data_IF_472702895226
#
_entry.id   IF_472702895226
#
_cell.length_a   1.000
_cell.length_b   1.000
_cell.length_c   1.000
_cell.angle_alpha   90.00
_cell.angle_beta   90.00
_cell.angle_gamma   90.00
#
_symmetry.space_group_name_H-M   'P 1'
#
loop_
_entity.id
_entity.type
_entity.pdbx_description
1 polymer ?
#
# COMPACT_ATOMS: atom_id res chain seq x y z
N UNK A 1 26.58 -0.53 -6.55
CA UNK A 1 24.82 -0.97 -6.67
C UNK A 1 24.63 1.08 -5.91
N UNK A 2 23.72 1.63 -6.31
CA UNK A 2 23.54 3.17 -5.94
C UNK A 2 22.38 2.94 -5.04
N UNK A 3 22.59 3.19 -3.82
CA UNK A 3 22.51 3.07 -2.43
C UNK A 3 21.71 4.34 -2.20
N UNK A 4 20.10 4.10 -2.46
CA UNK A 4 19.66 5.48 -3.16
C UNK A 4 17.77 4.89 -2.63
N UNK A 5 18.05 4.43 -1.26
CA UNK A 5 16.40 3.81 -1.03
C UNK A 5 16.21 5.22 -0.37
N UNK A 6 15.28 6.20 -0.55
CA UNK A 6 14.80 7.14 0.12
C UNK A 6 13.57 6.85 -0.46
N UNK A 7 12.92 6.37 0.85
CA UNK A 7 11.44 6.40 1.27
C UNK A 7 10.82 7.40 0.23
N UNK A 8 9.64 7.43 -0.84
CA UNK A 8 8.85 8.48 -0.99
C UNK A 8 7.39 8.73 0.55
N UNK A 9 8.23 8.86 1.66
CA UNK A 9 7.55 9.75 2.04
C UNK A 9 7.58 11.23 1.60
N UNK A 10 6.52 11.13 1.31
CA UNK A 10 5.79 12.44 0.75
C UNK A 10 6.37 13.83 1.53
N UNK A 11 7.35 14.01 1.39
CA UNK A 11 7.85 15.36 1.98
C UNK A 11 7.09 16.38 2.09
N UNK A 12 6.28 16.26 3.29
CA UNK A 12 5.06 17.30 4.14
C UNK A 12 5.87 18.48 4.06
N UNK A 13 5.68 19.24 3.31
CA UNK A 13 6.35 20.72 3.36
C UNK A 13 5.16 21.15 3.20
N UNK A 14 4.58 21.18 5.06
CA UNK A 14 3.69 22.01 5.37
C UNK A 14 4.58 23.61 5.64
N UNK A 15 4.19 24.11 4.07
CA UNK A 15 4.39 25.67 4.16
C UNK A 15 2.89 26.23 4.53
N UNK A 16 2.91 27.04 5.97
CA UNK A 16 2.09 27.69 6.53
C UNK A 16 2.42 29.10 6.07
N UNK A 17 1.70 29.25 5.00
CA UNK A 17 2.02 30.68 4.25
C UNK A 17 0.76 31.41 5.53
N UNK A 18 1.43 32.58 6.25
CA UNK A 18 1.00 32.93 6.91
C UNK A 18 1.31 34.65 5.80
N UNK A 19 0.43 34.68 4.86
CA UNK A 19 0.48 35.96 4.16
C UNK A 19 -0.31 37.28 4.77
N UNK A 20 0.92 38.11 5.43
CA UNK A 20 0.18 39.11 5.97
C UNK A 20 0.33 40.21 4.80
N UNK A 21 -0.96 40.44 3.82
CA UNK A 21 -0.69 41.61 2.84
C UNK A 21 -1.51 42.54 3.89
N UNK A 22 -1.05 43.69 4.02
CA UNK A 22 -1.41 45.17 4.09
C UNK A 22 -1.46 45.81 2.54
N UNK A 23 -2.72 45.89 2.29
CA UNK A 23 -2.73 47.44 1.47
C UNK A 23 -4.24 47.76 1.39
N UNK A 24 -4.91 48.42 1.82
CA UNK A 24 -5.54 49.20 1.55
C UNK A 24 -6.40 49.66 -0.05
N UNK A 25 -7.38 48.95 -0.44
CA UNK A 25 -8.50 49.62 -0.84
C UNK A 25 -9.44 49.42 -1.77
N UNK A 26 -10.52 49.07 -1.50
CA UNK A 26 -11.96 49.14 -2.23
C UNK A 26 -11.84 48.60 -3.91
N UNK A 27 -13.00 47.55 -3.93
CA UNK A 27 -14.22 47.66 -4.24
C UNK A 27 -14.18 46.33 -4.87
N UNK A 28 -15.58 45.12 -3.88
CA UNK A 28 -16.96 44.61 -4.80
C UNK A 28 -16.60 43.14 -5.29
N UNK A 29 -16.75 42.42 -5.02
CA UNK A 29 -16.42 41.10 -5.60
C UNK A 29 -16.63 39.75 -4.63
N UNK A 30 -17.22 38.95 -4.47
CA UNK A 30 -17.40 38.02 -3.48
C UNK A 30 -16.82 36.81 -4.18
N UNK A 31 -15.89 36.31 -3.10
CA UNK A 31 -15.25 35.33 -3.95
C UNK A 31 -14.36 34.67 -2.56
N UNK A 32 -14.81 34.81 -1.40
CA UNK A 32 -13.58 33.93 -0.74
C UNK A 32 -13.31 32.56 -0.92
N UNK A 33 -12.33 32.23 -1.14
CA UNK A 33 -11.75 30.80 -1.37
C UNK A 33 -10.98 30.78 0.07
N UNK A 34 -11.51 30.39 1.22
CA UNK A 34 -10.54 29.94 2.51
C UNK A 34 -10.70 28.76 2.35
N UNK A 35 -9.60 27.35 2.74
CA UNK A 35 -10.22 26.31 3.26
C UNK A 35 -10.96 25.12 2.86
N UNK A 36 -11.41 24.85 2.21
CA UNK A 36 -12.73 24.06 1.76
C UNK A 36 -12.16 22.44 1.29
N UNK A 37 -12.25 21.90 2.68
CA UNK A 37 -12.15 20.08 2.28
C UNK A 37 -12.75 19.78 0.95
N UNK A 38 -11.62 18.95 0.30
CA UNK A 38 -12.62 17.80 -0.64
C UNK A 38 -13.51 16.89 -0.18
N UNK A 39 -13.81 16.67 1.24
CA UNK A 39 -14.54 15.65 1.67
C UNK A 39 -15.75 16.00 1.47
N UNK A 40 -16.17 17.43 1.00
CA UNK A 40 -17.61 17.39 0.74
C UNK A 40 -18.21 17.32 -0.68
N UNK A 41 -17.70 16.68 -1.44
CA UNK A 41 -18.00 17.24 -2.80
C UNK A 41 -18.91 15.52 -2.76
N UNK A 42 -20.13 15.64 -3.20
CA UNK A 42 -21.22 14.70 -3.39
C UNK A 42 -21.33 14.58 -4.93
N UNK A 43 -22.06 13.10 -5.59
CA UNK A 43 -22.62 12.57 -6.75
C UNK A 43 -23.94 13.86 -7.06
N UNK A 44 -23.90 14.54 -7.96
CA UNK A 44 -25.23 15.28 -8.21
C UNK A 44 -25.36 15.21 -9.87
N UNK A 45 -26.65 15.31 -10.59
CA UNK A 45 -26.90 15.26 -11.51
C UNK A 45 -26.16 15.85 -12.33
N UNK A 46 -25.15 16.92 -12.10
CA UNK A 46 -24.28 17.81 -13.01
C UNK A 46 -22.79 17.49 -13.29
N UNK A 47 -22.52 16.68 -12.24
CA UNK A 47 -20.82 15.71 -11.84
C UNK A 47 -21.10 14.32 -12.61
N UNK A 48 -22.14 13.73 -12.26
CA UNK A 48 -22.34 12.21 -12.73
C UNK A 48 -21.76 11.56 -13.83
N UNK A 49 -21.70 12.13 -15.09
CA UNK A 49 -21.34 11.63 -15.77
C UNK A 49 -19.70 11.54 -16.18
N UNK A 50 -18.96 13.02 -15.52
CA UNK A 50 -17.18 13.19 -15.41
C UNK A 50 -17.12 12.04 -13.93
N UNK A 51 -18.03 11.79 -13.52
CA UNK A 51 -17.69 10.98 -12.18
C UNK A 51 -17.49 9.50 -12.36
N UNK A 52 -18.32 9.09 -13.24
CA UNK A 52 -18.25 7.85 -13.75
C UNK A 52 -17.39 7.60 -14.77
N UNK A 53 -17.31 8.20 -15.39
CA UNK A 53 -16.43 8.51 -16.55
C UNK A 53 -14.51 8.32 -15.48
N UNK A 54 -14.25 9.11 -14.76
CA UNK A 54 -13.47 9.11 -13.91
C UNK A 54 -13.25 7.82 -13.28
N UNK A 55 -13.99 7.07 -12.09
CA UNK A 55 -14.41 5.72 -11.58
C UNK A 55 -13.46 4.61 -12.87
N UNK A 56 -14.67 4.84 -13.75
CA UNK A 56 -14.29 3.89 -14.83
C UNK A 56 -12.24 3.95 -15.53
N UNK A 57 -12.13 5.03 -15.74
CA UNK A 57 -10.19 5.20 -16.02
C UNK A 57 -9.77 4.85 -15.05
N UNK A 58 -9.84 5.31 -14.04
CA UNK A 58 -8.85 4.65 -12.77
C UNK A 58 -9.18 2.89 -12.71
N UNK A 59 -9.81 2.83 -12.19
CA UNK A 59 -10.46 1.05 -12.49
C UNK A 59 -9.63 0.87 -13.53
N UNK A 60 -9.84 1.32 -14.80
CA UNK A 60 -8.77 0.54 -16.15
C UNK A 60 -7.51 0.53 -15.94
N UNK A 61 -6.92 1.67 -15.02
CA UNK A 61 -5.54 1.63 -15.29
C UNK A 61 -5.17 1.18 -14.03
N UNK A 62 -5.68 0.41 -13.55
CA UNK A 62 -5.79 -0.22 -11.61
C UNK A 62 -5.54 -1.80 -12.70
N UNK A 63 -6.59 -1.88 -13.42
CA UNK A 63 -6.28 -2.83 -13.72
C UNK A 63 -5.10 -3.74 -15.13
N UNK A 64 -4.83 -2.32 -15.97
CA UNK A 64 -3.69 -2.35 -16.65
C UNK A 64 -2.13 -2.53 -15.71
N UNK A 65 -1.99 -1.45 -14.38
CA UNK A 65 -1.15 -1.87 -14.05
C UNK A 65 -1.14 -2.95 -13.00
N UNK A 66 -1.80 -3.84 -12.38
CA UNK A 66 -1.76 -4.95 -12.07
C UNK A 66 -1.21 -5.85 -12.84
N UNK A 67 -1.86 -5.88 -13.85
CA UNK A 67 -1.65 -7.08 -15.49
C UNK A 67 -0.12 -6.73 -15.44
N UNK A 68 0.43 -5.75 -15.60
CA UNK A 68 2.13 -5.25 -15.57
C UNK A 68 2.75 -5.90 -15.05
N UNK A 69 2.42 -5.81 -13.67
CA UNK A 69 3.22 -6.09 -12.42
C UNK A 69 3.44 -7.98 -12.61
N UNK A 70 1.82 -7.82 -12.70
CA UNK A 70 2.24 -9.88 -12.65
C UNK A 70 2.57 -10.43 -13.83
N UNK A 71 2.88 -9.53 -15.34
CA UNK A 71 3.58 -10.33 -16.16
C UNK A 71 4.78 -10.13 -16.32
N UNK A 72 5.30 -8.66 -15.69
CA UNK A 72 6.80 -8.64 -15.57
C UNK A 72 7.01 -9.76 -14.50
N UNK A 73 6.42 -10.11 -13.37
CA UNK A 73 7.16 -11.27 -12.44
C UNK A 73 7.33 -12.74 -13.30
N UNK A 74 6.21 -12.85 -14.28
CA UNK A 74 5.61 -13.61 -14.75
C UNK A 74 6.33 -14.42 -15.83
N UNK A 75 6.12 -13.17 -16.58
CA UNK A 75 6.42 -13.50 -18.42
C UNK A 75 7.93 -13.06 -18.51
N UNK A 76 8.11 -11.56 -18.56
CA UNK A 76 9.29 -10.96 -19.07
C UNK A 76 9.69 -10.07 -18.17
N UNK A 77 10.86 -9.61 -17.89
CA UNK A 77 11.52 -7.94 -17.21
C UNK A 77 12.26 -7.49 -17.81
N UNK A 78 11.76 -6.16 -18.37
CA UNK A 78 12.99 -6.07 -19.19
C UNK A 78 13.60 -6.05 -20.46
N UNK A 79 12.77 -6.57 -21.10
CA UNK A 79 13.09 -7.22 -22.40
C UNK A 79 14.28 -8.49 -22.37
N UNK A 80 14.74 -8.72 -21.04
CA UNK A 80 15.91 -9.12 -20.98
C UNK A 80 15.76 -10.75 -21.32
N UNK A 81 15.17 -10.91 -21.95
CA UNK A 81 14.65 -13.06 -21.89
C UNK A 81 14.18 -13.64 -20.59
N UNK A 82 14.28 -13.32 -19.59
CA UNK A 82 13.75 -13.77 -18.58
C UNK A 82 12.62 -13.06 -17.64
N UNK A 83 12.07 -13.79 -16.76
CA UNK A 83 10.85 -12.99 -16.06
C UNK A 83 11.67 -12.29 -14.61
N UNK A 84 11.09 -11.39 -14.18
CA UNK A 84 11.49 -11.21 -12.26
C UNK A 84 11.64 -12.08 -11.66
N UNK A 85 10.31 -13.44 -11.46
CA UNK A 85 10.71 -14.18 -10.60
C UNK A 85 12.06 -15.11 -10.74
N UNK A 86 12.26 -15.37 -12.25
CA UNK A 86 13.45 -16.34 -12.72
C UNK A 86 15.11 -15.55 -12.41
N UNK A 87 14.89 -14.33 -12.55
CA UNK A 87 15.83 -13.53 -12.10
C UNK A 87 16.40 -13.79 -10.70
N UNK A 88 15.32 -13.44 -9.86
CA UNK A 88 15.31 -13.77 -8.52
C UNK A 88 15.84 -14.94 -8.04
N UNK A 89 14.93 -15.95 -8.33
CA UNK A 89 15.14 -17.52 -8.35
C UNK A 89 16.59 -18.02 -8.78
N UNK A 90 17.13 -17.52 -9.82
CA UNK A 90 18.23 -17.45 -9.91
C UNK A 90 19.04 -17.19 -9.60
N UNK A 91 19.18 -15.91 -8.88
CA UNK A 91 19.91 -14.92 -8.30
C UNK A 91 21.39 -14.92 -9.03
N UNK A 92 21.81 -14.75 -9.91
CA UNK A 92 22.79 -15.25 -11.12
C UNK A 92 23.15 -13.91 -12.17
N UNK A 93 21.93 -13.62 -12.40
CA UNK A 93 21.68 -12.80 -13.71
C UNK A 93 22.47 -11.52 -13.29
N UNK A 94 23.57 -10.68 -14.32
CA UNK A 94 24.47 -9.61 -14.17
C UNK A 94 23.76 -8.55 -14.01
N UNK A 95 23.62 -7.67 -12.90
CA UNK A 95 23.36 -6.40 -12.56
C UNK A 95 21.94 -6.75 -11.41
N UNK A 96 22.25 -8.29 -10.98
CA UNK A 96 20.92 -8.22 -10.25
C UNK A 96 21.28 -8.63 -8.73
N UNK A 97 20.52 -9.87 -7.93
CA UNK A 97 21.06 -10.58 -6.97
C UNK A 97 22.12 -11.62 -7.38
N UNK A 98 23.20 -11.81 -6.66
CA UNK A 98 24.34 -11.99 -7.26
C UNK A 98 24.09 -14.19 -5.95
N UNK A 99 23.38 -13.99 -5.21
CA UNK A 99 23.31 -15.03 -4.11
C UNK A 99 21.85 -15.50 -3.81
N UNK A 100 21.69 -16.37 -3.27
CA UNK A 100 20.57 -16.78 -2.55
C UNK A 100 20.23 -15.87 -1.15
N UNK A 101 20.97 -15.47 -0.49
CA UNK A 101 21.28 -14.45 1.06
C UNK A 101 21.37 -13.19 0.75
N UNK A 102 21.38 -12.66 -1.09
CA UNK A 102 21.17 -11.41 -0.84
C UNK A 102 19.42 -10.94 -1.06
N UNK A 103 19.02 -12.34 -1.72
CA UNK A 103 17.24 -12.18 -1.72
C UNK A 103 17.30 -12.49 -0.53
N UNK A 104 17.30 -13.22 -0.04
CA UNK A 104 16.46 -13.20 1.84
C UNK A 104 16.62 -12.14 2.47
N UNK A 105 17.91 -11.33 2.56
CA UNK A 105 17.97 -10.17 2.77
C UNK A 105 17.15 -9.32 2.24
N UNK A 106 17.01 -9.20 1.07
CA UNK A 106 15.81 -8.39 0.56
C UNK A 106 14.53 -8.41 0.73
N UNK A 107 14.08 -9.42 1.34
CA UNK A 107 12.99 -10.01 1.69
C UNK A 107 12.86 -9.43 2.94
N UNK A 108 13.59 -9.46 3.97
CA UNK A 108 13.66 -9.17 5.66
C UNK A 108 13.65 -7.20 5.11
N UNK A 109 14.32 -6.68 4.14
CA UNK A 109 14.14 -5.58 3.56
C UNK A 109 13.03 -5.28 3.33
N UNK A 110 12.23 -5.35 2.59
CA UNK A 110 11.15 -5.16 2.39
C UNK A 110 9.72 -5.72 3.43
N UNK A 111 9.92 -6.70 4.29
CA UNK A 111 9.57 -6.58 5.59
C UNK A 111 9.81 -5.09 6.34
N UNK A 112 10.40 -4.91 6.86
CA UNK A 112 11.45 -3.53 8.07
C UNK A 112 10.64 -2.35 6.71
N UNK A 113 10.64 -2.51 5.63
CA UNK A 113 10.37 -0.88 4.90
C UNK A 113 8.82 -0.81 5.41
N UNK A 114 7.84 -1.93 5.36
CA UNK A 114 6.31 -2.32 5.42
C UNK A 114 6.12 -1.69 7.12
N UNK A 115 7.09 -2.58 8.04
CA UNK A 115 6.37 -2.93 9.28
C UNK A 115 6.94 -0.97 10.18
N UNK A 116 8.16 -0.28 9.26
CA UNK A 116 8.40 0.84 9.68
C UNK A 116 7.76 1.75 9.09
N UNK A 117 6.72 1.67 7.55
CA UNK A 117 6.07 2.42 7.20
C UNK A 117 4.71 2.64 8.16
N UNK A 118 4.29 1.72 8.62
CA UNK A 118 2.94 1.31 9.17
C UNK A 118 2.92 1.82 10.42
N UNK A 119 3.88 1.56 11.11
CA UNK A 119 4.42 2.28 12.17
C UNK A 119 4.80 3.37 12.58
N UNK A 120 5.44 4.57 11.50
CA UNK A 120 6.09 6.03 11.81
C UNK A 120 5.00 6.44 11.07
N UNK A 121 4.73 6.02 9.52
CA UNK A 121 3.75 7.10 8.71
C UNK A 121 2.41 6.66 8.83
N UNK A 122 1.82 5.69 8.78
CA UNK A 122 0.26 4.89 8.03
C UNK A 122 0.17 5.67 9.97
N UNK A 123 0.46 4.84 11.08
CA UNK A 123 -0.32 5.49 12.28
C UNK A 123 0.61 6.59 12.93
N UNK A 124 1.62 6.65 12.75
CA UNK A 124 2.59 7.45 13.67
C UNK A 124 2.58 8.96 12.98
N UNK A 125 2.50 9.19 11.63
CA UNK A 125 2.05 10.86 10.92
C UNK A 125 0.65 11.21 11.70
N UNK A 126 -0.17 10.70 11.45
CA UNK A 126 -1.70 11.43 12.06
C UNK A 126 -1.69 11.17 13.79
N UNK A 127 -0.91 10.24 14.28
CA UNK A 127 -0.62 10.47 15.53
C UNK A 127 -0.20 11.61 15.87
N UNK A 128 0.89 11.94 15.63
CA UNK A 128 1.77 12.69 16.07
C UNK A 128 1.37 14.15 15.70
N UNK A 129 0.64 14.64 14.76
CA UNK A 129 0.13 15.22 14.19
C UNK A 129 -1.48 15.78 15.15
N UNK A 130 -2.29 14.55 15.68
CA UNK A 130 -3.39 15.15 16.58
C UNK A 130 -3.36 15.29 17.73
N UNK A 131 -1.52 14.89 18.41
CA UNK A 131 -0.99 15.06 19.73
C UNK A 131 -0.39 16.78 19.95
N UNK A 132 -0.17 16.86 19.01
CA UNK A 132 0.58 18.04 18.49
C UNK A 132 -0.39 19.66 18.41
N UNK A 133 -1.37 18.66 18.25
CA UNK A 133 -2.53 20.26 17.73
C UNK A 133 -3.36 20.02 16.85
N UNK A 134 -2.74 19.55 15.60
CA UNK A 134 -3.35 19.87 14.27
C UNK A 134 -4.19 18.45 13.81
N UNK A 135 -5.41 18.41 14.53
CA UNK A 135 -6.14 17.27 15.19
C UNK A 135 -6.98 17.44 13.41
N UNK A 136 -6.79 18.40 12.76
CA UNK A 136 -7.55 18.15 11.53
C UNK A 136 -6.65 17.95 10.38
N UNK A 137 -5.46 17.98 10.37
CA UNK A 137 -4.51 17.18 9.31
C UNK A 137 -4.70 16.16 9.57
N UNK A 138 -4.70 15.67 10.78
CA UNK A 138 -4.33 13.88 11.45
C UNK A 138 -5.55 13.49 11.03
N UNK A 139 -7.10 13.90 10.97
CA UNK A 139 -7.89 13.39 10.51
C UNK A 139 -7.74 12.77 8.69
N UNK A 140 -7.09 13.42 7.86
CA UNK A 140 -7.23 13.74 6.81
C UNK A 140 -5.89 13.23 6.15
N UNK A 141 -4.88 13.03 7.01
CA UNK A 141 -3.87 12.10 6.80
C UNK A 141 -3.59 10.86 6.87
N UNK A 142 -4.85 9.99 7.33
CA UNK A 142 -5.05 8.92 7.94
C UNK A 142 -5.02 7.82 6.52
N UNK A 143 -4.54 7.12 5.92
CA UNK A 143 -4.55 6.30 4.74
C UNK A 143 -6.02 5.56 4.79
N UNK A 144 -6.52 5.00 3.51
CA UNK A 144 -7.93 4.13 3.83
C UNK A 144 -8.89 4.75 4.67
N UNK A 145 -8.71 5.67 5.15
CA UNK A 145 -10.00 6.50 6.11
C UNK A 145 -11.76 6.46 5.30
N UNK A 146 -11.30 6.49 3.60
CA UNK A 146 -12.86 7.48 3.18
C UNK A 146 -13.71 6.18 3.40
N UNK A 147 -13.18 4.76 3.26
CA UNK A 147 -13.76 3.38 3.40
C UNK A 147 -13.83 2.83 4.69
N UNK A 148 -12.81 3.58 6.25
CA UNK A 148 -12.85 3.08 7.13
C UNK A 148 -12.33 1.72 7.21
N UNK A 149 -11.48 1.47 6.02
CA UNK A 149 -10.50 0.35 6.60
C UNK A 149 -9.31 0.23 6.49
N UNK A 150 -8.58 1.54 7.33
CA UNK A 150 -7.13 1.65 7.44
C UNK A 150 -6.73 0.82 8.77
N UNK A 151 -7.50 0.22 9.25
CA UNK A 151 -7.14 -0.82 10.74
C UNK A 151 -6.50 -2.57 9.83
N UNK A 152 -7.89 -2.79 8.79
CA UNK A 152 -7.57 -4.15 8.54
C UNK A 152 -6.83 -3.52 6.87
N UNK A 153 -6.58 -2.44 6.76
CA UNK A 153 -5.41 -2.19 5.53
C UNK A 153 -4.14 -3.10 6.04
N UNK A 154 -3.94 -1.60 7.55
CA UNK A 154 -2.27 -1.52 7.87
C UNK A 154 -2.44 -3.47 8.56
N UNK A 155 -3.27 -3.75 9.14
CA UNK A 155 -3.45 -5.48 9.82
C UNK A 155 -2.76 -6.27 8.62
N UNK A 156 -3.14 -6.14 7.04
CA UNK A 156 -2.84 -6.95 6.08
C UNK A 156 -1.29 -6.68 5.22
N UNK A 157 -1.08 -5.61 5.56
CA UNK A 157 0.65 -5.29 5.26
C UNK A 157 1.69 -6.01 6.40
N UNK A 158 0.79 -6.35 7.95
CA UNK A 158 1.57 -7.11 8.30
C UNK A 158 1.61 -8.66 8.31
N UNK A 159 0.64 -8.91 7.61
CA UNK A 159 0.34 -10.07 7.25
C UNK A 159 0.93 -10.46 5.89
N UNK A 160 1.54 -9.43 4.77
CA UNK A 160 2.39 -9.73 4.53
C UNK A 160 3.97 -9.86 4.43
N UNK A 161 4.31 -9.26 5.70
CA UNK A 161 5.16 -9.68 6.47
C UNK A 161 5.11 -10.77 7.24
N UNK A 162 4.27 -11.65 7.84
CA UNK A 162 4.16 -13.10 8.01
C UNK A 162 4.14 -13.95 6.56
N UNK A 163 3.78 -13.75 5.91
CA UNK A 163 3.60 -14.92 4.76
C UNK A 163 5.48 -14.42 3.94
N UNK A 164 5.62 -13.71 4.11
CA UNK A 164 7.29 -13.95 3.34
C UNK A 164 8.28 -14.43 4.19
N UNK A 165 7.90 -14.28 5.57
CA UNK A 165 8.68 -14.94 6.67
C UNK A 165 8.51 -16.60 7.11
N UNK A 166 7.21 -17.12 6.73
CA UNK A 166 6.67 -18.20 6.71
C UNK A 166 6.76 -18.87 5.25
N UNK A 167 6.89 -18.23 4.41
CA UNK A 167 6.65 -18.41 2.93
C UNK A 167 5.66 -19.20 2.76
N UNK A 168 4.32 -18.83 2.75
CA UNK A 168 2.99 -19.46 2.81
C UNK A 168 1.63 -18.00 2.70
N UNK A 169 0.65 -17.90 2.30
CA UNK A 169 -0.16 -17.16 2.35
C UNK A 169 -1.42 -17.50 3.82
N UNK A 170 -1.22 -19.00 3.91
CA UNK A 170 -2.52 -19.37 4.93
C UNK A 170 -2.32 -18.79 6.13
N UNK A 171 -2.50 -17.63 6.14
CA UNK A 171 -2.71 -16.98 7.56
C UNK A 171 -4.12 -16.89 7.98
N UNK A 172 -4.64 -17.26 9.51
CA UNK A 172 -5.64 -17.82 10.49
C UNK A 172 -5.49 -16.87 11.00
N UNK A 173 -6.49 -15.84 10.89
CA UNK A 173 -6.89 -14.59 11.94
C UNK A 173 -8.49 -15.03 12.49
N UNK A 174 -8.56 -14.98 14.12
CA UNK A 174 -9.28 -15.76 14.83
C UNK A 174 -10.21 -14.10 15.34
N UNK A 175 -11.32 -13.85 15.95
CA UNK A 175 -11.31 -12.93 16.63
C UNK A 175 -10.47 -11.35 16.52
N UNK A 176 -10.22 -10.75 15.31
CA UNK A 176 -9.03 -9.96 15.26
C UNK A 176 -7.53 -10.30 16.00
N UNK A 177 -7.55 -11.72 16.10
CA UNK A 177 -5.48 -11.46 16.26
C UNK A 177 -5.29 -13.04 15.54
N UNK A 178 -4.34 -12.87 15.31
CA UNK A 178 -3.61 -14.37 14.14
C UNK A 178 -3.46 -14.85 15.25
N UNK A 179 -3.17 -16.33 14.88
CA UNK A 179 -3.17 -17.68 15.20
C UNK A 179 -2.07 -17.99 14.72
N UNK A 180 -1.20 -17.80 15.30
CA UNK A 180 0.64 -18.81 14.57
C UNK A 180 0.47 -19.96 14.65
N UNK A 181 -0.27 -20.85 15.80
CA UNK A 181 -0.46 -22.20 15.93
C UNK A 181 -1.34 -22.94 14.21
N UNK A 182 -2.15 -22.53 14.36
CA UNK A 182 -3.23 -22.41 12.85
C UNK A 182 -2.76 -21.87 11.56
N UNK A 183 -1.71 -20.99 11.60
CA UNK A 183 -1.42 -20.60 10.20
C UNK A 183 -0.23 -21.70 9.63
N UNK A 184 -0.18 -21.49 8.55
CA UNK A 184 0.95 -22.64 7.93
C UNK A 184 1.95 -21.83 7.79
N UNK A 185 3.13 -22.79 7.95
CA UNK A 185 4.60 -22.12 7.89
C UNK A 185 5.10 -23.48 6.60
N UNK A 186 5.72 -23.13 5.48
CA UNK A 186 6.09 -23.96 4.35
C UNK A 186 7.21 -24.46 4.99
N UNK A 187 7.96 -25.17 4.55
CA UNK A 187 9.00 -26.25 5.13
C UNK A 187 10.52 -25.41 4.72
N UNK A 188 10.04 -25.14 3.68
CA UNK A 188 11.48 -24.22 3.09
C UNK A 188 10.98 -22.71 3.58
N UNK A 189 11.43 -22.33 4.19
CA UNK A 189 10.95 -20.71 5.12
C UNK A 189 12.00 -20.15 5.61
N UNK A 190 12.14 -18.50 5.89
CA UNK A 190 13.27 -17.93 6.58
C UNK A 190 12.86 -18.72 7.70
N UNK A 191 11.44 -18.59 8.52
CA UNK A 191 11.21 -19.26 9.83
C UNK A 191 12.23 -20.45 10.38
N UNK A 192 12.00 -21.39 8.99
CA UNK A 192 12.28 -22.59 8.95
C UNK A 192 13.91 -22.98 9.01
N UNK A 193 14.26 -22.07 8.36
CA UNK A 193 15.82 -22.19 8.55
C UNK A 193 16.34 -21.70 10.07
N UNK A 194 16.17 -20.46 10.50
CA UNK A 194 16.69 -19.93 11.05
C UNK A 194 16.31 -21.24 12.71
N UNK A 195 14.82 -21.53 12.85
CA UNK A 195 14.91 -22.73 13.40
C UNK A 195 15.60 -23.61 14.05
N UNK A 196 16.26 -24.47 12.22
CA UNK A 196 16.69 -25.83 12.42
C UNK A 196 18.47 -25.14 12.46
N UNK A 197 18.60 -24.46 12.58
CA UNK A 197 20.33 -23.88 12.48
C UNK A 197 20.68 -23.14 13.63
N UNK A 198 20.22 -23.34 14.77
CA UNK A 198 20.50 -22.56 16.43
C UNK A 198 19.93 -21.38 16.19
N UNK A 199 19.34 -20.94 15.76
CA UNK A 199 18.49 -19.41 16.00
C UNK A 199 16.76 -19.68 16.24
N UNK A 200 16.24 -20.75 16.78
CA UNK A 200 15.24 -20.84 17.43
C UNK A 200 14.29 -20.02 18.16
N UNK A 201 15.17 -19.48 18.95
CA UNK A 201 14.51 -17.94 19.41
C UNK A 201 14.42 -16.93 19.09
N UNK A 202 15.06 -16.41 17.93
CA UNK A 202 15.41 -15.40 16.95
C UNK A 202 13.65 -15.63 16.00
N UNK A 203 13.40 -17.32 15.44
CA UNK A 203 12.72 -17.74 14.69
C UNK A 203 11.55 -17.13 15.48
N UNK A 204 11.10 -17.93 16.51
CA UNK A 204 10.04 -17.75 17.66
C UNK A 204 9.50 -15.94 17.60
N UNK A 205 10.50 -15.58 18.23
CA UNK A 205 10.85 -13.62 18.62
C UNK A 205 10.01 -13.27 17.41
N UNK A 206 10.79 -13.12 16.06
CA UNK A 206 9.81 -13.23 14.75
C UNK A 206 8.75 -12.76 14.81
N UNK A 207 8.14 -14.38 14.61
CA UNK A 207 6.78 -14.53 14.25
C UNK A 207 6.05 -14.03 15.84
N UNK A 208 6.33 -13.85 16.76
CA UNK A 208 5.50 -13.37 17.83
C UNK A 208 5.39 -11.55 17.78
N UNK A 209 6.31 -11.11 17.03
CA UNK A 209 6.23 -9.71 17.00
C UNK A 209 5.73 -9.38 16.07
N UNK A 210 5.34 -10.17 14.76
CA UNK A 210 4.85 -9.79 13.67
C UNK A 210 3.03 -9.99 14.02
N UNK A 211 2.74 -10.90 15.22
CA UNK A 211 1.60 -11.24 15.70
C UNK A 211 1.36 -10.07 16.46
N UNK A 212 1.91 -9.79 17.52
CA UNK A 212 1.76 -8.28 18.34
C UNK A 212 1.53 -7.07 17.53
N UNK A 213 2.25 -6.95 16.12
CA UNK A 213 1.99 -5.72 15.79
C UNK A 213 0.58 -5.60 14.71
N UNK A 214 0.40 -6.99 14.31
CA UNK A 214 -1.08 -6.84 13.62
C UNK A 214 -2.32 -6.58 14.58
N UNK A 215 -2.02 -7.59 16.11
CA UNK A 215 -3.18 -7.68 16.64
C UNK A 215 -3.01 -6.40 17.74
N UNK A 216 -2.20 -5.16 17.89
CA UNK A 216 -2.64 -4.16 18.35
C UNK A 216 -2.89 -3.29 16.93
N UNK A 217 -2.46 -3.52 15.79
CA UNK A 217 -3.70 -2.44 15.41
C UNK A 217 -5.00 -3.02 15.25
N UNK A 218 -5.20 -3.91 15.27
CA UNK A 218 -6.56 -4.42 15.53
C UNK A 218 -7.71 -3.89 16.74
N UNK A 219 -6.85 -3.89 17.64
CA UNK A 219 -7.20 -3.72 18.70
C UNK A 219 -7.42 -2.34 18.68
N UNK A 220 -6.86 -1.24 18.20
CA UNK A 220 -7.16 0.14 17.53
C UNK A 220 -8.98 -0.09 17.52
N UNK A 221 -9.78 1.14 18.49
CA UNK A 221 -10.97 1.30 18.27
C UNK A 221 -11.41 1.82 16.71
N UNK A 222 -12.58 1.42 16.15
CA UNK A 222 -13.41 1.42 14.68
C UNK A 222 -13.78 2.61 14.54
N UNK A 223 -13.80 3.60 13.71
CA UNK A 223 -12.44 3.50 12.97
C UNK A 223 -11.54 4.18 13.42
N UNK A 224 -10.08 3.78 12.65
CA UNK A 224 -9.25 4.52 13.13
C UNK A 224 -8.64 5.91 13.52
N UNK A 225 -9.44 6.48 12.21
CA UNK A 225 -9.81 8.21 12.21
C UNK A 225 -10.03 8.94 13.25
N UNK A 226 -10.92 8.22 13.89
CA UNK A 226 -11.97 8.42 14.95
C UNK A 226 -11.37 8.20 16.36
N UNK A 227 -10.64 7.46 16.52
CA UNK A 227 -9.73 7.27 17.48
C UNK A 227 -8.07 7.60 17.67
N UNK A 228 -7.63 8.29 16.38
CA UNK A 228 -6.01 8.50 16.35
C UNK A 228 -5.33 8.78 17.73
N UNK A 229 -5.69 9.56 18.48
CA UNK A 229 -5.01 9.29 19.99
C UNK A 229 -5.20 8.32 21.17
N UNK A 230 -5.64 7.27 20.53
CA UNK A 230 -6.28 6.01 21.49
C UNK A 230 -4.87 5.55 22.32
N UNK A 231 -4.85 4.74 23.30
CA UNK A 231 -3.51 4.30 23.32
C UNK A 231 -3.43 2.96 22.85
N UNK A 232 -4.46 2.56 22.32
CA UNK A 232 -4.33 1.25 21.44
C UNK A 232 -3.57 1.83 19.85
N UNK A 233 -3.60 2.75 19.75
CA UNK A 233 -3.10 3.78 18.57
C UNK A 233 -1.69 3.67 18.47
N UNK A 234 -1.63 3.92 19.96
CA UNK A 234 0.59 4.50 20.48
C UNK A 234 1.08 2.69 20.75
N UNK A 235 0.21 1.79 21.11
CA UNK A 235 0.69 0.43 21.10
C UNK A 235 0.72 -0.02 20.01
N UNK A 236 -0.11 0.09 19.15
CA UNK A 236 0.25 -0.09 17.56
C UNK A 236 1.37 0.42 16.42
N UNK A 237 1.66 1.32 16.57
CA UNK A 237 2.52 1.92 16.08
C UNK A 237 4.03 1.67 16.58
N UNK A 238 4.03 1.38 18.52
CA UNK A 238 4.83 0.81 19.11
C UNK A 238 5.51 -0.50 18.98
N UNK A 239 4.11 -1.33 18.33
CA UNK A 239 4.62 -2.70 18.36
C UNK A 239 5.37 -3.28 17.08
N UNK A 240 4.28 -1.58 15.76
CA UNK A 240 5.20 -2.27 14.14
C UNK A 240 6.93 -1.65 14.57
N UNK A 241 6.91 -0.39 14.70
CA UNK A 241 8.49 -0.18 15.28
C UNK A 241 9.53 -1.35 15.84
N UNK A 242 8.75 -1.58 16.81
CA UNK A 242 9.74 -3.13 17.26
C UNK A 242 9.98 -4.56 16.94
N UNK A 243 8.90 -4.59 16.23
CA UNK A 243 8.77 -5.49 14.84
C UNK A 243 9.51 -4.96 13.54
N UNK A 244 9.77 -3.91 13.17
CA UNK A 244 10.86 -3.19 12.19
C UNK A 244 12.43 -3.34 13.02
N UNK A 245 12.36 -3.16 14.01
CA UNK A 245 13.83 -2.68 14.69
C UNK A 245 14.42 -3.92 14.99
N UNK A 246 12.97 -5.39 15.01
CA UNK A 246 13.51 -6.77 14.87
C UNK A 246 14.12 -7.14 14.10
N UNK A 247 13.26 -6.75 12.81
CA UNK A 247 13.61 -6.93 11.25
C UNK A 247 15.10 -6.73 11.03
N UNK A 248 15.13 -5.62 11.07
CA UNK A 248 16.50 -5.26 10.62
C UNK A 248 17.58 -5.29 11.44
N UNK A 249 17.72 -4.80 12.90
CA UNK A 249 19.04 -5.15 13.57
C UNK A 249 19.43 -6.27 14.07
N UNK A 250 18.01 -7.86 13.85
CA UNK A 250 18.43 -8.86 14.68
C UNK A 250 18.05 -9.88 13.34
N UNK A 251 17.29 -10.21 12.83
CA UNK A 251 17.00 -10.76 11.67
C UNK A 251 17.95 -10.88 10.68
N UNK A 252 17.70 -9.70 9.86
CA UNK A 252 18.70 -9.64 8.67
C UNK A 252 19.53 -10.14 9.00
N UNK A 253 20.92 -9.33 10.11
CA UNK A 253 21.95 -9.84 10.27
C UNK A 253 22.77 -11.05 10.44
N UNK A 254 21.89 -11.68 10.50
CA UNK A 254 21.84 -13.16 10.47
C UNK A 254 22.38 -13.99 9.13
N UNK A 255 22.10 -13.60 8.33
CA UNK A 255 21.85 -13.50 6.48
C UNK A 255 22.91 -12.84 5.85
N UNK A 256 24.11 -11.94 6.73
CA UNK A 256 25.25 -11.38 6.05
C UNK A 256 26.41 -11.79 5.62
N UNK A 257 27.16 -11.62 4.71
CA UNK A 257 28.07 -12.29 4.32
C UNK A 257 29.20 -12.60 4.49
N UNK A 258 28.98 -13.76 4.98
CA UNK A 258 30.39 -14.54 6.29
C UNK A 258 29.59 -15.11 7.16
N UNK A 259 27.83 -14.94 7.59
CA UNK A 259 27.75 -15.64 8.59
C UNK A 259 27.15 -17.28 8.32
N UNK A 260 27.20 -18.53 9.45
CA UNK A 260 26.37 -19.53 8.96
C UNK A 260 24.86 -19.93 8.15
N UNK A 261 23.92 -18.76 8.01
CA UNK A 261 23.00 -18.62 7.01
C UNK A 261 23.37 -18.34 5.81
N UNK A 262 24.61 -17.36 5.19
CA UNK A 262 24.58 -16.89 4.10
C UNK A 262 24.96 -18.05 2.85
N UNK A 263 24.12 -19.12 2.85
CA UNK A 263 24.45 -20.67 2.41
C UNK A 263 23.14 -20.52 1.16
N UNK A 264 24.11 -20.38 -0.34
CA UNK A 264 22.85 -20.97 -1.73
C UNK A 264 22.14 -21.73 -1.35
N UNK A 265 23.01 -23.23 -0.86
CA UNK A 265 22.06 -24.31 -0.52
C UNK A 265 21.41 -24.71 0.45
N UNK A 266 21.28 -23.88 1.70
CA UNK A 266 20.20 -23.48 2.08
C UNK A 266 19.49 -22.33 2.00
N UNK A 267 19.48 -22.02 1.40
CA UNK A 267 18.25 -20.07 1.02
C UNK A 267 17.57 -20.28 -0.94
N UNK A 268 18.43 -21.46 -1.45
CA UNK A 268 17.81 -21.26 -2.62
C UNK A 268 16.34 -21.72 -2.48
N UNK A 269 16.00 -22.85 -1.76
CA UNK A 269 14.34 -22.98 -1.53
C UNK A 269 13.97 -22.15 -0.65
N UNK A 270 14.42 -21.42 -0.06
CA UNK A 270 13.38 -20.44 0.34
C UNK A 270 12.91 -19.65 -0.32
N UNK A 271 14.04 -19.00 -1.28
CA UNK A 271 13.51 -18.03 -2.16
C UNK A 271 12.47 -18.77 -3.19
N UNK A 272 12.68 -19.89 -3.91
CA UNK A 272 12.02 -20.44 -4.53
C UNK A 272 10.46 -20.40 -4.24
N UNK A 273 10.58 -20.88 -2.84
CA UNK A 273 8.79 -21.62 -2.04
C UNK A 273 8.37 -19.53 -1.66
N UNK A 274 9.16 -19.13 -1.37
CA UNK A 274 9.11 -17.68 -1.16
C UNK A 274 8.29 -16.70 -3.02
N UNK A 275 8.96 -16.83 -3.67
CA UNK A 275 8.77 -16.54 -5.64
C UNK A 275 7.22 -17.19 -5.90
N UNK A 276 7.28 -18.98 -5.52
CA UNK A 276 6.46 -19.41 -6.17
C UNK A 276 5.02 -19.71 -5.26
N UNK A 277 5.08 -19.78 -4.04
CA UNK A 277 3.98 -19.87 -3.11
C UNK A 277 3.43 -18.48 -2.66
N UNK A 278 4.07 -17.41 -2.59
CA UNK A 278 3.80 -16.27 -1.84
C UNK A 278 3.75 -14.96 -3.20
N UNK A 279 4.73 -14.85 -3.64
CA UNK A 279 4.90 -13.37 -4.68
C UNK A 279 4.02 -13.67 -5.83
N UNK A 280 4.32 -14.77 -6.80
CA UNK A 280 3.53 -15.02 -7.66
C UNK A 280 1.68 -15.14 -7.63
N UNK A 281 1.63 -15.82 -7.04
CA UNK A 281 0.07 -15.81 -6.48
C UNK A 281 -0.56 -14.72 -5.79
N UNK A 282 0.03 -13.88 -4.84
CA UNK A 282 -0.62 -12.65 -4.59
C UNK A 282 -0.67 -11.88 -5.65
N UNK A 283 -0.14 -11.59 -6.77
CA UNK A 283 -0.13 -10.78 -7.77
C UNK A 283 -0.71 -11.02 -8.56
N UNK A 284 -1.04 -12.76 -9.37
CA UNK A 284 -2.19 -13.22 -9.73
C UNK A 284 -3.19 -12.85 -9.15
N UNK A 285 -3.60 -13.01 -8.27
CA UNK A 285 -5.09 -12.77 -7.35
C UNK A 285 -5.05 -11.32 -7.61
N UNK A 286 -4.76 -10.09 -7.55
CA UNK A 286 -4.38 -8.98 -7.36
C UNK A 286 -4.55 -8.49 -8.93
N UNK A 287 -3.82 -9.17 -10.09
CA UNK A 287 -4.39 -8.89 -11.83
C UNK A 287 -5.96 -9.53 -11.89
N UNK A 288 -6.17 -10.39 -11.19
CA UNK A 288 -7.47 -11.29 -11.41
C UNK A 288 -8.84 -10.03 -10.69
N UNK A 289 -8.45 -9.59 -9.36
CA UNK A 289 -9.14 -8.99 -8.77
C UNK A 289 -9.51 -7.54 -9.01
N UNK A 290 -8.09 -7.25 -9.77
CA UNK A 290 -8.29 -5.49 -10.44
C UNK A 290 -9.00 -5.92 -11.59
N UNK A 291 -9.14 -6.85 -12.83
CA UNK A 291 -9.76 -6.94 -13.55
C UNK A 291 -11.42 -7.04 -13.13
N UNK A 292 -11.83 -7.71 -11.95
CA UNK A 292 -13.32 -7.81 -11.88
C UNK A 292 -13.56 -6.53 -11.49
N UNK A 293 -12.85 -5.57 -10.62
CA UNK A 293 -13.33 -4.48 -10.21
C UNK A 293 -13.23 -3.43 -11.53
N UNK A 294 -12.78 -3.35 -12.49
CA UNK A 294 -12.80 -2.94 -13.54
C UNK A 294 -14.12 -2.89 -14.16
N UNK A 295 -14.46 -3.89 -14.17
CA UNK A 295 -15.61 -4.79 -14.98
C UNK A 295 -17.07 -4.27 -14.39
N UNK A 296 -16.89 -4.32 -12.92
CA UNK A 296 -17.88 -4.18 -12.10
C UNK A 296 -18.12 -2.58 -12.12
N UNK A 297 -17.23 -1.84 -12.11
CA UNK A 297 -16.84 -0.27 -12.37
C UNK A 297 -17.73 0.28 -13.78
N UNK A 298 -17.41 -0.62 -14.70
CA UNK A 298 -17.92 -0.23 -16.38
C UNK A 298 -18.83 -0.71 -16.14
N UNK A 299 -19.54 -1.61 -15.48
CA UNK A 299 -20.96 -2.10 -15.39
C UNK A 299 -21.96 -0.93 -14.32
N UNK A 300 -21.47 -0.34 -13.36
CA UNK A 300 -21.88 0.80 -12.85
C UNK A 300 -21.99 1.60 -13.91
N UNK A 301 -21.00 2.51 -13.71
CA UNK A 301 -21.03 3.37 -14.83
C UNK A 301 -21.95 3.61 -16.19
N UNK A 302 -22.34 2.32 -16.79
CA UNK A 302 -23.09 2.14 -17.59
C UNK A 302 -24.97 2.21 -16.85
N UNK A 303 -24.88 1.56 -16.12
CA UNK A 303 -26.58 1.37 -15.46
C UNK A 303 -26.34 1.82 -13.51
N UNK A 304 -25.72 3.33 -13.38
CA UNK A 304 -25.76 3.93 -11.98
C UNK A 304 -26.61 3.19 -10.87
N UNK A 305 -26.36 2.73 -9.82
CA UNK A 305 -27.61 2.32 -9.00
C UNK A 305 -27.02 2.50 -7.33
N UNK A 306 -27.60 2.30 -6.16
CA UNK A 306 -27.31 2.29 -4.93
C UNK A 306 -26.61 0.80 -4.72
N UNK A 307 -27.23 -0.41 -4.80
CA UNK A 307 -26.79 -1.30 -4.89
C UNK A 307 -25.55 -1.84 -5.96
N UNK A 308 -25.19 -1.03 -6.86
CA UNK A 308 -24.66 -1.01 -7.59
C UNK A 308 -23.10 -0.50 -7.29
N UNK A 309 -23.18 0.63 -6.36
CA UNK A 309 -22.20 1.52 -5.75
C UNK A 309 -22.04 0.22 -4.72
N UNK A 310 -22.48 0.03 -3.60
CA UNK A 310 -22.48 -1.03 -2.59
C UNK A 310 -21.59 -2.52 -3.11
N UNK A 311 -21.98 -2.98 -4.16
CA UNK A 311 -21.38 -4.38 -5.06
C UNK A 311 -19.96 -3.87 -5.66
N UNK A 312 -19.93 -2.59 -6.31
CA UNK A 312 -18.46 -2.04 -6.36
C UNK A 312 -17.56 -1.84 -5.27
N UNK A 313 -18.02 -1.01 -4.15
CA UNK A 313 -17.28 -1.21 -3.12
C UNK A 313 -16.72 -2.24 -2.56
N UNK A 314 -17.43 -3.42 -2.36
CA UNK A 314 -17.25 -4.60 -1.72
C UNK A 314 -16.03 -5.34 -2.62
N UNK A 315 -16.05 -5.33 -3.83
CA UNK A 315 -15.23 -5.58 -4.68
C UNK A 315 -13.93 -4.62 -4.77
N UNK A 316 -14.04 -3.26 -4.47
CA UNK A 316 -12.80 -2.61 -4.14
C UNK A 316 -11.72 -3.05 -2.83
N UNK A 317 -12.86 -3.66 -1.65
CA UNK A 317 -12.17 -4.20 -0.45
C UNK A 317 -11.69 -5.73 -1.09
N UNK A 318 -12.12 -6.45 -1.95
CA UNK A 318 -11.26 -7.52 -2.44
C UNK A 318 -10.36 -7.69 -2.98
N UNK A 319 -10.26 -6.23 -3.74
CA UNK A 319 -9.15 -5.94 -4.54
C UNK A 319 -8.27 -5.56 -4.19
N UNK A 320 -8.32 -4.93 -2.86
CA UNK A 320 -7.16 -4.47 -2.03
C UNK A 320 -6.27 -5.54 -1.51
N UNK A 321 -7.01 -6.39 -0.83
CA UNK A 321 -6.61 -7.33 0.07
C UNK A 321 -5.48 -8.01 -0.59
N UNK A 322 -5.20 -8.61 -2.00
CA UNK A 322 -3.84 -8.75 -2.74
C UNK A 322 -2.99 -7.85 -2.60
N UNK A 323 -3.10 -6.41 -3.04
CA UNK A 323 -2.24 -5.07 -3.05
C UNK A 323 -1.38 -5.13 -1.84
N UNK A 324 -2.74 -5.32 -0.49
CA UNK A 324 -2.18 -4.82 0.63
C UNK A 324 -1.35 -6.16 1.38
N UNK A 325 -1.84 -7.32 1.05
CA UNK A 325 -0.71 -8.10 1.29
C UNK A 325 0.19 -8.30 0.55
N UNK A 326 0.50 -7.09 -0.56
CA UNK A 326 2.30 -7.57 -1.22
C UNK A 326 2.75 -6.20 -1.14
N UNK A 327 2.91 -5.29 0.43
CA UNK A 327 3.44 -4.15 0.34
C UNK A 327 4.74 -4.67 1.31
N UNK A 328 5.21 -5.85 2.39
CA UNK A 328 6.63 -6.62 2.01
C UNK A 328 7.40 -6.80 1.22
N UNK A 329 6.95 -6.42 -0.10
CA UNK A 329 7.57 -6.95 -1.20
C UNK A 329 7.34 -6.15 -2.28
N UNK A 330 7.66 -4.68 -1.96
CA UNK A 330 7.63 -3.59 -2.91
C UNK A 330 8.97 -2.90 -3.42
N UNK A 331 9.26 -4.47 -3.79
CA UNK A 331 10.85 -4.12 -4.78
C UNK A 331 10.98 -5.17 -6.05
N UNK A 332 12.10 -4.51 -6.67
CA UNK A 332 11.91 -5.04 -8.23
C UNK A 332 10.55 -4.33 -9.27
N UNK A 333 9.72 -5.22 -9.77
CA UNK A 333 8.90 -4.19 -10.93
C UNK A 333 8.06 -3.34 -10.46
N UNK A 334 7.40 -3.33 -9.25
CA UNK A 334 6.62 -2.52 -8.44
C UNK A 334 7.17 -1.46 -8.37
N UNK A 335 8.69 -1.28 -8.03
CA UNK A 335 8.71 -0.10 -7.56
C UNK A 335 10.01 0.43 -8.48
N UNK A 336 10.67 0.20 -9.68
CA UNK A 336 11.24 0.31 -10.47
C UNK A 336 10.54 0.74 -11.77
N UNK A 337 9.05 0.57 -11.89
CA UNK A 337 8.20 0.74 -12.79
C UNK A 337 7.34 2.17 -12.38
N UNK A 338 7.70 2.45 -11.51
CA UNK A 338 6.78 3.56 -10.57
C UNK A 338 5.24 2.84 -10.42
N UNK A 339 4.78 1.32 -10.41
CA UNK A 339 3.82 0.96 -10.79
C UNK A 339 3.10 0.98 -9.15
N UNK A 340 3.98 0.75 -7.75
CA UNK A 340 3.58 1.36 -6.40
C UNK A 340 2.89 2.68 -6.46
N UNK A 341 2.87 3.91 -6.72
CA UNK A 341 2.20 5.46 -6.75
C UNK A 341 1.53 5.13 -7.51
N UNK A 342 1.87 4.46 -9.07
CA UNK A 342 0.32 4.37 -10.07
C UNK A 342 -0.75 3.62 -9.32
N UNK A 343 -0.64 2.82 -8.32
CA UNK A 343 -1.41 2.18 -8.23
C UNK A 343 -2.18 2.52 -6.54
N UNK A 344 -1.31 3.05 -5.97
CA UNK A 344 -1.08 3.57 -4.21
C UNK A 344 -0.96 4.15 -3.84
N UNK A 345 -0.95 5.68 -4.62
CA UNK A 345 -0.61 6.53 -4.13
C UNK A 345 -1.64 7.42 -2.81
N UNK A 346 -0.92 8.13 -2.18
CA UNK A 346 -1.35 8.78 -0.41
C UNK A 346 -0.43 9.75 0.07
N UNK A 347 -0.76 11.08 0.26
CA UNK A 347 -2.05 11.45 -0.01
C UNK A 347 -2.52 12.02 -1.37
N UNK A 348 -3.83 11.89 -1.81
CA UNK A 348 -4.11 12.49 -2.84
C UNK A 348 -3.91 13.78 -3.26
N UNK A 349 -3.95 14.07 -4.18
CA UNK A 349 -4.32 16.00 -4.91
C UNK A 349 -5.64 16.18 -5.13
N UNK A 350 -6.09 16.07 -4.02
CA UNK A 350 -7.82 16.21 -3.60
C UNK A 350 -8.48 17.67 -4.33
N UNK A 351 -7.64 18.87 -4.89
CA UNK A 351 -7.89 19.79 -5.42
C UNK A 351 -7.99 19.41 -7.08
N UNK A 352 -7.30 18.46 -7.64
CA UNK A 352 -6.85 17.99 -8.96
C UNK A 352 -8.01 17.33 -8.91
N UNK A 353 -8.43 16.35 -8.24
CA UNK A 353 -9.57 15.44 -7.94
C UNK A 353 -11.09 16.11 -8.52
N UNK A 354 -11.17 17.11 -7.29
CA UNK A 354 -12.31 17.91 -7.60
C UNK A 354 -12.52 18.67 -8.88
N UNK A 355 -11.32 19.08 -9.56
CA UNK A 355 -11.07 19.90 -10.73
C UNK A 355 -11.36 19.10 -11.41
N UNK A 356 -11.00 17.51 -12.03
CA UNK A 356 -11.33 16.53 -13.16
C UNK A 356 -12.83 16.30 -12.73
N UNK A 357 -13.15 16.11 -11.55
CA UNK A 357 -14.70 15.76 -11.92
C UNK A 357 -15.45 16.96 -12.33
N UNK A 358 -15.16 18.40 -12.14
CA UNK A 358 -16.21 19.74 -12.72
C UNK A 358 -15.48 19.33 -14.67
N UNK A 359 -14.93 19.05 -14.99
CA UNK A 359 -13.65 19.33 -16.49
C UNK A 359 -13.89 18.09 -17.04
N UNK A 360 -14.32 16.98 -16.47
CA UNK A 360 -14.24 15.91 -17.31
C UNK A 360 -12.51 15.39 -17.86
N UNK A 361 -11.52 16.11 -17.08
CA UNK A 361 -10.22 15.62 -17.81
C UNK A 361 -9.45 14.78 -17.42
N UNK A 362 -9.85 13.72 -18.07
CA UNK A 362 -8.95 12.34 -17.37
C UNK A 362 -7.49 12.13 -18.14
N UNK A 363 -7.14 13.54 -18.49
CA UNK A 363 -5.74 13.50 -19.58
C UNK A 363 -4.48 13.35 -18.28
N UNK A 364 -5.08 13.99 -17.34
CA UNK A 364 -4.28 14.36 -16.07
C UNK A 364 -3.81 13.16 -15.22
N UNK A 365 -4.73 12.03 -15.23
CA UNK A 365 -4.52 10.77 -15.20
C UNK A 365 -3.19 10.13 -15.87
N UNK A 366 -2.47 10.52 -16.94
CA UNK A 366 -1.82 9.90 -17.62
C UNK A 366 -0.61 10.39 -17.55
N UNK A 367 0.49 9.84 -17.94
CA UNK A 367 1.77 10.00 -17.85
C UNK A 367 2.65 9.16 -18.72
N UNK A 368 3.58 9.19 -19.18
CA UNK A 368 4.19 8.63 -20.55
C UNK A 368 5.74 8.34 -20.22
N UNK A 369 6.65 7.62 -21.06
CA UNK A 369 8.60 7.59 -20.87
C UNK A 369 8.29 6.72 -19.78
N UNK A 370 10.03 6.65 -19.47
CA UNK A 370 10.28 5.96 -18.29
C UNK A 370 10.09 6.44 -17.20
N UNK A 371 9.57 5.77 -16.24
CA UNK A 371 9.66 6.39 -15.03
C UNK A 371 10.89 6.95 -14.29
N UNK A 372 10.57 8.31 -13.85
CA UNK A 372 11.57 8.68 -12.89
C UNK A 372 10.83 9.29 -11.74
N UNK A 373 11.41 8.99 -10.44
CA UNK A 373 11.07 9.46 -9.12
C UNK A 373 11.17 11.15 -8.61
N UNK A 374 11.82 11.94 -9.92
CA UNK A 374 12.34 13.03 -9.46
C UNK A 374 10.96 14.23 -10.63
N UNK A 375 10.05 13.15 -10.73
CA UNK A 375 9.56 13.93 -12.08
C UNK A 375 8.22 14.30 -11.94
N UNK A 376 7.71 16.11 -11.51
CA UNK A 376 6.82 16.24 -11.04
C UNK A 376 5.66 15.73 -11.60
N UNK A 377 5.87 15.80 -12.92
CA UNK A 377 4.21 15.23 -13.98
C UNK A 377 3.97 13.90 -13.88
N UNK A 378 5.15 13.33 -13.39
CA UNK A 378 4.46 11.87 -12.89
C UNK A 378 4.03 11.95 -11.56
N UNK A 379 4.44 12.53 -10.62
CA UNK A 379 4.09 12.34 -9.52
C UNK A 379 2.21 13.24 -9.25
N UNK A 380 2.54 14.53 -10.02
CA UNK A 380 0.67 15.08 -10.21
C UNK A 380 -0.03 13.94 -10.86
N UNK A 381 0.41 12.86 -11.87
CA UNK A 381 -0.64 12.16 -12.48
C UNK A 381 -1.07 11.06 -11.23
N UNK A 382 -0.17 10.30 -10.40
CA UNK A 382 0.00 9.62 -9.30
C UNK A 382 -1.14 9.89 -8.72
N UNK A 383 -0.85 11.47 -8.03
CA UNK A 383 -1.57 11.54 -6.97
C UNK A 383 -3.40 12.11 -7.38
N UNK A 384 -3.84 11.17 -8.49
CA UNK A 384 -4.92 11.68 -9.25
C UNK A 384 -5.30 10.13 -9.97
N UNK A 385 -4.57 9.20 -9.20
CA UNK A 385 -5.17 7.89 -9.53
C UNK A 385 -4.87 6.19 -8.29
N UNK A 386 -4.89 5.31 -8.99
CA UNK A 386 -5.09 4.46 -7.96
C UNK A 386 -6.24 3.74 -7.11
N UNK A 387 -6.00 3.09 -6.12
CA UNK A 387 -6.72 2.75 -5.42
C UNK A 387 -7.50 3.89 -4.12
N UNK A 388 -6.93 4.37 -3.58
CA UNK A 388 -6.99 5.67 -2.94
C UNK A 388 -7.99 6.84 -4.11
N UNK A 389 -7.74 6.91 -4.83
CA UNK A 389 -8.78 7.92 -5.74
C UNK A 389 -9.89 7.17 -6.29
N UNK A 390 -10.11 5.74 -6.46
CA UNK A 390 -10.82 5.02 -6.38
C UNK A 390 -12.09 5.16 -5.70
N UNK A 391 -11.23 4.73 -4.27
CA UNK A 391 -11.55 4.55 -2.55
C UNK A 391 -12.36 6.07 -2.51
N UNK A 392 -11.93 7.23 -2.71
CA UNK A 392 -12.59 8.75 -2.91
C UNK A 392 -13.84 8.79 -3.56
N UNK A 393 -13.66 8.23 -4.30
CA UNK A 393 -14.84 7.88 -6.01
C UNK A 393 -16.23 7.21 -5.52
N UNK A 394 -15.72 6.17 -4.51
CA UNK A 394 -17.09 5.02 -4.07
C UNK A 394 -17.01 5.30 -2.52
N UNK A 395 -16.50 5.67 -1.69
CA UNK A 395 -17.21 6.18 -0.43
C UNK A 395 -17.13 7.59 -0.16
N UNK A 396 -17.97 7.52 1.17
CA UNK A 396 -17.71 8.86 2.11
C UNK A 396 -17.89 8.45 3.62
N UNK A 397 -17.15 8.27 4.43
CA UNK A 397 -17.60 8.10 5.66
C UNK A 397 -17.63 7.23 6.19
N UNK A 398 -17.26 5.74 5.43
CA UNK A 398 -17.20 4.59 5.42
C UNK A 398 -18.26 3.64 5.00
N UNK A 399 -19.08 4.46 4.35
CA UNK A 399 -20.10 4.09 3.48
C UNK A 399 -19.96 3.93 1.83
N UNK A 400 -20.56 2.74 1.49
CA UNK A 400 -20.97 3.38 -0.16
C UNK A 400 -20.98 4.58 -1.01
N UNK A 401 -21.23 5.05 -1.32
CA UNK A 401 -21.66 6.48 -2.88
C UNK A 401 -22.93 6.07 -2.54
N UNK A 402 -23.78 7.01 -3.01
CA UNK A 402 -25.08 6.92 -3.61
C UNK A 402 -25.43 7.62 -4.97
N UNK A 403 -26.40 7.61 -5.99
CA UNK A 403 -26.90 8.09 -7.10
C UNK A 403 -27.02 9.53 -6.56
N UNK A 404 -27.18 10.74 -7.74
CA UNK A 404 -27.79 11.29 -7.48
C UNK A 404 -29.59 11.17 -6.79
N UNK A 405 -29.35 12.42 -5.51
CA UNK A 405 -31.09 12.41 -5.95
C UNK A 405 -31.62 13.22 -6.71
N UNK A 406 -32.88 12.19 -7.05
CA UNK A 406 -34.24 12.69 -8.07
C UNK A 406 -34.50 13.89 -7.85
#
# INVERSE_FOLDING_TARGET
>A
MKKNFLYAAAMTLCMSFAATACSDDNNGGNGGNGGNSVEEIDITTENASNWYAYMSEVARLLDRDASDLYDYWNVEYNNSGHSYAEIFKNHNVSGYFQTAALCVQQIIDGCYDIANEVGDAKIGDPYDMYVSGDTQGALYAVESWFSWHSREDYSNNIISIYSAIAGSRDVVVTSDQLNLESSTVAENSVYNVLKNNGYAELADQTMQAIKNAHDAILAIPAPFRSHINSQEALDAQEACLELATLLQNQLRGVFDAGQPLASDDLLNEVVNTYVDDVVLPTYLDLKNAAAELYADVTALAQNPTNSGFESVADQWIVSRAPWEKSEAFLFGPVADKGLDPNMDSWPLDATAIVNILNTGDLDQLIWGGDYDENSSSIADAQNVRGFHTLEFLLFKDGQARTVPAE
#
